data_IF_395987053240
#
_entry.id   IF_395987053240
#
_cell.length_a   1.000
_cell.length_b   1.000
_cell.length_c   1.000
_cell.angle_alpha   90.00
_cell.angle_beta   90.00
_cell.angle_gamma   90.00
#
_symmetry.space_group_name_H-M   'P 1'
#
loop_
_entity.id
_entity.type
_entity.pdbx_description
1 polymer ?
#
# COMPACT_ATOMS: atom_id res chain seq x y z
N UNK A 1 -6.59 -7.72 4.42
CA UNK A 1 -6.58 -7.94 2.82
C UNK A 1 -5.98 -6.69 2.05
N UNK A 2 -4.94 -6.27 1.89
CA UNK A 2 -4.39 -4.60 0.99
C UNK A 2 -3.23 -5.44 0.43
N UNK A 3 -2.77 -6.58 0.61
CA UNK A 3 -1.01 -7.14 0.13
C UNK A 3 -1.71 -7.25 -1.42
N UNK A 4 -0.89 -6.70 -2.18
CA UNK A 4 -0.68 -7.23 -3.71
C UNK A 4 0.09 -8.73 -3.96
N UNK A 5 -0.02 -9.47 -5.05
CA UNK A 5 0.46 -10.93 -5.68
C UNK A 5 1.68 -10.92 -5.06
N UNK A 6 2.58 -10.45 -5.18
CA UNK A 6 4.01 -10.05 -4.75
C UNK A 6 3.85 -10.26 -3.03
N UNK A 7 3.81 -9.45 -2.94
CA UNK A 7 3.74 -8.77 -1.39
C UNK A 7 2.87 -10.16 -0.38
N UNK A 8 2.40 -10.72 -0.72
CA UNK A 8 1.74 -12.29 -0.72
C UNK A 8 2.55 -13.20 -0.57
N UNK A 9 3.20 -13.41 -1.84
CA UNK A 9 3.92 -14.12 -2.42
C UNK A 9 5.41 -14.33 -1.64
N UNK A 10 6.29 -13.16 -0.97
CA UNK A 10 7.12 -12.67 -0.14
C UNK A 10 7.19 -13.28 1.17
N UNK A 11 5.78 -12.99 1.56
CA UNK A 11 5.08 -13.23 2.96
C UNK A 11 5.25 -14.97 3.38
N UNK A 12 4.89 -15.74 2.29
CA UNK A 12 4.35 -16.95 2.19
C UNK A 12 5.71 -17.73 1.96
N UNK A 13 6.54 -17.41 1.23
CA UNK A 13 8.16 -17.47 1.01
C UNK A 13 8.65 -17.49 2.42
N UNK A 14 8.73 -16.29 3.22
CA UNK A 14 9.37 -16.27 4.43
C UNK A 14 8.50 -17.30 5.03
N UNK A 15 7.64 -17.54 5.31
CA UNK A 15 6.97 -18.52 6.56
C UNK A 15 7.30 -19.85 6.01
N UNK A 16 7.43 -19.97 4.94
CA UNK A 16 8.20 -21.48 4.14
C UNK A 16 9.32 -22.03 4.41
N UNK A 17 10.09 -20.58 4.81
CA UNK A 17 11.86 -20.91 5.02
C UNK A 17 12.07 -20.91 6.61
N UNK A 18 10.97 -20.37 7.37
CA UNK A 18 11.18 -20.44 8.86
C UNK A 18 11.38 -21.58 9.56
N UNK A 19 13.04 -22.21 9.99
CA UNK A 19 12.89 -23.18 11.32
C UNK A 19 12.56 -23.36 12.06
N UNK A 20 11.91 -21.98 12.46
CA UNK A 20 11.07 -22.55 14.38
C UNK A 20 10.02 -21.12 14.16
N UNK A 21 9.20 -21.45 15.24
CA UNK A 21 8.03 -20.76 15.43
C UNK A 21 8.59 -19.40 15.78
N UNK A 22 9.39 -18.74 16.16
CA UNK A 22 9.53 -17.68 16.79
C UNK A 22 9.90 -16.87 15.22
N UNK A 23 10.83 -17.75 14.20
CA UNK A 23 11.01 -17.13 13.17
C UNK A 23 9.71 -17.14 12.19
N UNK A 24 8.45 -17.99 12.56
CA UNK A 24 7.15 -18.20 11.91
C UNK A 24 6.72 -17.01 12.21
N UNK A 25 6.21 -16.40 13.55
CA UNK A 25 5.68 -15.27 14.28
C UNK A 25 6.14 -14.53 13.99
N UNK A 26 7.09 -14.23 13.65
CA UNK A 26 7.97 -12.49 12.99
C UNK A 26 7.63 -12.17 11.62
N UNK A 27 7.55 -13.38 10.73
CA UNK A 27 7.39 -12.92 9.48
C UNK A 27 5.65 -13.11 9.42
N UNK A 28 4.95 -13.31 10.27
CA UNK A 28 3.03 -13.29 10.38
C UNK A 28 2.95 -11.50 10.88
N UNK A 29 4.21 -11.47 11.37
CA UNK A 29 3.60 -9.79 12.83
C UNK A 29 3.89 -9.26 11.01
N UNK A 30 5.25 -8.88 10.45
CA UNK A 30 5.70 -8.30 9.30
C UNK A 30 4.78 -8.40 8.08
N UNK A 31 3.97 -9.49 7.73
CA UNK A 31 2.97 -9.63 6.99
C UNK A 31 1.44 -8.49 7.66
N UNK A 32 1.42 -8.61 8.87
CA UNK A 32 -0.03 -7.97 9.27
C UNK A 32 0.69 -6.54 8.97
N UNK A 33 2.21 -5.83 9.88
CA UNK A 33 2.25 -4.76 9.18
C UNK A 33 2.34 -3.91 8.16
N UNK A 34 2.68 -5.10 6.92
CA UNK A 34 2.49 -4.30 5.63
C UNK A 34 1.16 -4.40 5.17
N UNK A 35 0.55 -5.57 5.67
CA UNK A 35 -1.30 -5.18 5.09
C UNK A 35 -1.91 -4.04 5.67
N UNK A 36 -1.69 -3.41 7.06
CA UNK A 36 -1.88 -2.44 7.72
C UNK A 36 -1.27 -0.96 6.78
N UNK A 37 0.20 -0.99 6.43
CA UNK A 37 0.37 0.08 5.77
C UNK A 37 -0.24 0.26 4.53
N UNK A 38 -0.22 -0.61 3.96
CA UNK A 38 -1.34 -1.60 2.38
C UNK A 38 -2.93 -0.73 2.61
N UNK A 39 -3.39 -0.99 3.53
CA UNK A 39 -4.71 -0.47 3.62
C UNK A 39 -4.66 1.28 4.15
N UNK A 40 -3.69 1.45 4.50
CA UNK A 40 -3.30 3.06 5.12
C UNK A 40 -3.04 3.90 3.62
N UNK A 41 -2.34 3.27 2.53
CA UNK A 41 -1.80 3.70 1.34
C UNK A 41 -3.19 3.54 0.36
N UNK A 42 -3.91 2.58 0.79
CA UNK A 42 -5.33 2.43 -0.11
C UNK A 42 -6.42 3.40 -0.05
N UNK A 43 -6.76 3.89 1.86
CA UNK A 43 -7.53 4.89 1.89
C UNK A 43 -6.60 6.01 1.68
N UNK A 44 -5.54 6.56 1.58
CA UNK A 44 -5.01 7.86 1.22
C UNK A 44 -4.97 7.97 -0.56
N UNK A 45 -5.35 6.84 -1.21
CA UNK A 45 -5.35 7.20 -2.41
C UNK A 45 -6.95 7.71 -2.97
N UNK A 46 -7.66 6.69 -1.97
CA UNK A 46 -9.03 6.63 -2.37
C UNK A 46 -9.65 7.99 -2.83
N UNK A 47 -9.45 8.88 -1.72
CA UNK A 47 -9.57 10.32 -2.07
C UNK A 47 -8.99 11.10 -3.54
N UNK A 48 -8.25 10.40 -4.24
CA UNK A 48 -7.56 10.95 -5.35
C UNK A 48 -8.33 10.88 -6.33
N UNK A 49 -9.94 10.30 -6.78
CA UNK A 49 -10.90 10.24 -7.66
C UNK A 49 -11.76 10.91 -7.65
N UNK A 50 -11.82 11.25 -6.18
CA UNK A 50 -12.82 12.99 -5.91
C UNK A 50 -11.86 14.34 -5.89
N UNK A 51 -10.91 14.13 -5.55
CA UNK A 51 -10.38 15.43 -5.69
C UNK A 51 -9.37 15.58 -7.33
N UNK A 52 -9.23 14.87 -7.54
CA UNK A 52 -9.57 14.83 -9.55
C UNK A 52 -10.58 15.24 -10.06
N UNK A 53 -11.79 15.22 -9.68
CA UNK A 53 -12.96 15.53 -10.42
C UNK A 53 -13.39 17.37 -9.70
N UNK A 54 -12.89 17.57 -8.73
CA UNK A 54 -13.06 18.76 -8.11
C UNK A 54 -12.44 20.03 -9.31
N UNK A 55 -13.23 21.02 -9.19
CA UNK A 55 -12.58 22.23 -9.60
C UNK A 55 -10.86 22.88 -9.17
N UNK A 56 -10.89 22.77 -8.29
CA UNK A 56 -9.58 23.05 -7.53
C UNK A 56 -8.46 22.47 -8.43
N UNK A 57 -8.83 21.14 -8.66
CA UNK A 57 -7.70 20.15 -9.29
C UNK A 57 -7.74 20.25 -11.03
N UNK A 58 -9.10 20.75 -11.38
CA UNK A 58 -8.94 20.57 -12.55
C UNK A 58 -8.13 21.82 -13.04
N UNK A 59 -8.57 23.32 -12.42
CA UNK A 59 -8.46 24.35 -12.69
C UNK A 59 -7.23 24.61 -12.11
N UNK A 60 -5.96 23.79 -11.24
CA UNK A 60 -5.03 23.83 -10.64
C UNK A 60 -4.15 23.95 -11.89
N UNK A 61 -2.88 24.89 -11.78
CA UNK A 61 -1.29 24.66 -13.01
C UNK A 61 -1.11 23.15 -13.28
N UNK A 62 -0.62 23.32 -14.31
CA UNK A 62 -0.15 21.59 -15.20
C UNK A 62 0.69 21.04 -14.02
N UNK A 63 1.72 21.60 -13.36
CA UNK A 63 3.18 21.14 -12.35
C UNK A 63 2.12 20.86 -11.46
N UNK A 64 1.01 21.45 -10.84
CA UNK A 64 0.20 20.80 -9.79
C UNK A 64 -0.34 19.85 -9.97
N UNK A 65 -0.95 19.48 -10.79
CA UNK A 65 -1.84 18.23 -10.89
C UNK A 65 -0.83 17.09 -11.53
N UNK A 66 0.55 17.52 -12.12
CA UNK A 66 1.73 16.62 -12.19
C UNK A 66 1.60 16.09 -10.90
N UNK A 67 2.22 16.56 -9.46
CA UNK A 67 3.13 16.54 -8.56
C UNK A 67 1.38 15.99 -8.00
N UNK A 68 0.50 16.04 -7.96
CA UNK A 68 -0.50 15.19 -7.21
C UNK A 68 -0.79 14.08 -7.95
N UNK A 69 -0.59 13.77 -8.95
CA UNK A 69 -0.73 12.59 -10.38
C UNK A 69 0.13 11.62 -9.51
N UNK A 70 1.76 11.94 -9.63
CA UNK A 70 2.95 11.27 -9.59
C UNK A 70 3.25 10.91 -8.53
N UNK A 71 2.26 11.44 -6.87
CA UNK A 71 2.63 11.39 -5.65
C UNK A 71 1.63 9.85 -5.04
#
# INVERSE_FOLDING_TARGET
>A
DHLNQAQIQQAQEGIAQATDIDAVTQHVRDAQALDNAMNQLQNAIANQNDVKQQSQFVNADPDKQSAYTDA
#
